data_IF_078795102740
#
_entry.id   IF_078795102740
#
_cell.length_a   1.000
_cell.length_b   1.000
_cell.length_c   1.000
_cell.angle_alpha   90.00
_cell.angle_beta   90.00
_cell.angle_gamma   90.00
#
_symmetry.space_group_name_H-M   'P 1'
#
loop_
_entity.id
_entity.type
_entity.pdbx_description
1 polymer ?
#
# COMPACT_ATOMS: atom_id res chain seq x y z
N UNK A 1 28.42 -6.40 -17.81
CA UNK A 1 27.63 -6.22 -16.31
C UNK A 1 27.00 -6.74 -15.90
N UNK A 2 26.12 -7.64 -15.03
CA UNK A 2 25.09 -8.30 -14.38
C UNK A 2 23.91 -7.70 -14.69
N UNK A 3 22.77 -7.84 -15.44
CA UNK A 3 21.94 -7.48 -15.89
C UNK A 3 21.04 -7.29 -14.45
N UNK A 4 20.75 -6.37 -13.99
CA UNK A 4 19.67 -6.41 -12.34
C UNK A 4 18.61 -7.26 -12.82
N UNK A 5 17.82 -7.13 -14.27
CA UNK A 5 16.44 -8.16 -14.38
C UNK A 5 16.82 -9.67 -14.57
N UNK A 6 17.67 -10.05 -14.47
CA UNK A 6 18.01 -11.71 -15.02
C UNK A 6 18.47 -12.05 -13.54
N UNK A 7 18.11 -10.98 -12.38
CA UNK A 7 18.84 -11.62 -10.86
C UNK A 7 16.88 -12.16 -10.40
N UNK A 8 17.15 -13.19 -9.63
CA UNK A 8 16.15 -13.57 -9.23
C UNK A 8 16.12 -13.96 -7.29
N UNK A 9 15.33 -13.42 -6.80
CA UNK A 9 15.86 -13.35 -5.31
C UNK A 9 17.46 -13.13 -4.66
N UNK A 10 17.83 -12.19 -5.35
CA UNK A 10 18.99 -11.99 -5.06
C UNK A 10 20.16 -11.52 -4.17
N UNK A 11 20.80 -11.80 -2.63
CA UNK A 11 21.24 -10.97 -2.14
C UNK A 11 22.38 -9.79 -2.51
N UNK A 12 22.64 -9.72 -3.34
CA UNK A 12 23.83 -8.83 -4.71
C UNK A 12 23.36 -7.53 -4.26
N UNK A 13 23.48 -7.01 -2.74
CA UNK A 13 22.72 -5.50 -3.02
C UNK A 13 23.46 -4.60 -3.56
N UNK A 14 25.20 -4.67 -3.21
CA UNK A 14 26.24 -3.61 -3.71
C UNK A 14 25.48 -3.51 -5.32
N UNK A 15 25.35 -4.94 -6.22
CA UNK A 15 25.15 -4.16 -7.59
C UNK A 15 23.81 -3.20 -8.13
N UNK A 16 22.97 -2.99 -6.69
CA UNK A 16 21.77 -2.56 -7.22
C UNK A 16 22.21 -0.91 -6.49
N UNK A 17 23.23 -0.94 -5.51
CA UNK A 17 23.66 -0.29 -5.10
C UNK A 17 24.14 0.87 -5.97
N UNK A 18 25.81 0.69 -6.59
CA UNK A 18 26.15 0.78 -7.60
C UNK A 18 25.74 1.14 -8.87
N UNK A 19 24.47 0.86 -9.11
CA UNK A 19 23.78 1.28 -10.14
C UNK A 19 22.89 2.36 -10.24
N UNK A 20 22.29 2.47 -8.57
CA UNK A 20 21.83 3.69 -8.62
C UNK A 20 22.12 4.68 -7.98
N UNK A 21 23.51 4.37 -7.80
CA UNK A 21 24.23 5.77 -7.38
C UNK A 21 25.21 6.18 -8.75
N UNK A 22 25.06 5.41 -9.81
CA UNK A 22 25.92 5.95 -11.08
C UNK A 22 24.90 6.21 -12.08
N UNK A 23 23.90 5.99 -12.06
CA UNK A 23 22.65 6.09 -12.64
C UNK A 23 21.86 7.35 -12.28
N UNK A 24 22.11 8.69 -13.06
CA UNK A 24 21.34 9.96 -12.49
C UNK A 24 20.02 9.80 -13.16
N UNK A 25 19.51 9.66 -14.35
CA UNK A 25 18.57 9.50 -14.81
C UNK A 25 17.39 7.90 -13.72
N UNK A 26 17.31 7.96 -12.82
CA UNK A 26 16.49 7.10 -12.22
C UNK A 26 15.39 7.26 -11.11
N UNK A 27 14.22 6.20 -10.93
CA UNK A 27 12.87 6.71 -10.43
C UNK A 27 12.79 5.30 -9.51
N UNK A 28 12.99 5.93 -8.02
CA UNK A 28 12.34 4.98 -6.78
C UNK A 28 11.03 5.33 -6.71
N UNK A 29 10.16 3.98 -6.66
CA UNK A 29 8.90 4.15 -6.20
C UNK A 29 8.87 2.90 -4.89
N UNK A 30 8.40 3.34 -3.69
CA UNK A 30 8.01 2.34 -3.00
C UNK A 30 6.82 2.46 -1.91
N UNK A 31 6.75 1.48 -1.44
CA UNK A 31 5.70 1.30 -0.15
C UNK A 31 6.24 1.88 0.87
N UNK A 32 5.75 2.06 2.24
CA UNK A 32 6.17 2.24 3.23
C UNK A 32 6.16 1.37 4.44
N UNK A 33 4.99 1.24 4.84
CA UNK A 33 5.04 -0.38 6.13
C UNK A 33 5.12 -1.03 5.51
N UNK A 34 6.40 -2.07 6.68
CA UNK A 34 7.38 -3.03 6.03
C UNK A 34 8.24 -2.81 5.16
N UNK A 35 8.49 -1.98 4.61
CA UNK A 35 9.45 -1.66 3.73
C UNK A 35 10.61 -0.38 4.02
N UNK A 36 10.16 0.50 4.72
CA UNK A 36 11.15 1.63 5.40
C UNK A 36 10.51 1.84 7.17
N UNK A 37 9.70 1.15 7.34
CA UNK A 37 8.53 0.89 8.53
C UNK A 37 8.76 -0.74 9.28
N UNK A 38 8.68 -1.07 10.48
CA UNK A 38 8.06 -1.88 10.99
C UNK A 38 6.80 -2.27 10.75
N UNK A 39 6.35 -3.59 10.45
CA UNK A 39 4.75 -3.55 10.32
C UNK A 39 4.16 -3.93 11.87
N UNK A 40 3.69 -3.12 12.53
CA UNK A 40 2.88 -2.89 13.81
C UNK A 40 1.62 -3.38 14.10
N UNK A 41 1.67 -3.54 15.13
CA UNK A 41 -0.51 -4.34 15.47
C UNK A 41 -1.31 -2.40 14.86
N UNK A 42 -0.89 -1.56 15.92
CA UNK A 42 -1.57 -0.51 16.12
C UNK A 42 -0.67 0.25 15.20
N UNK A 43 -1.14 1.27 14.00
CA UNK A 43 -0.16 2.02 13.08
C UNK A 43 0.20 3.37 14.13
N UNK A 44 -0.55 3.41 14.73
CA UNK A 44 0.10 4.62 16.15
C UNK A 44 1.40 4.55 16.82
N UNK A 45 1.97 3.37 16.44
CA UNK A 45 3.52 2.78 17.25
C UNK A 45 4.59 2.77 15.82
N UNK A 46 4.04 2.92 14.62
CA UNK A 46 4.80 2.98 14.06
C UNK A 46 6.09 4.08 13.99
N UNK A 47 7.16 3.45 13.66
CA UNK A 47 8.82 4.29 13.91
C UNK A 47 9.00 4.45 12.11
N UNK A 48 9.71 5.63 12.07
CA UNK A 48 10.40 6.34 11.14
C UNK A 48 12.03 6.31 11.40
N UNK A 49 13.08 6.02 10.84
CA UNK A 49 14.23 6.34 11.25
C UNK A 49 14.63 8.10 10.49
N UNK A 50 14.85 9.04 11.72
CA UNK A 50 14.63 10.33 10.91
C UNK A 50 16.41 10.79 9.98
N UNK A 51 17.17 9.54 9.84
CA UNK A 51 18.34 9.30 9.18
C UNK A 51 17.73 9.02 7.81
N UNK A 52 16.68 7.84 7.75
CA UNK A 52 16.28 7.75 7.08
C UNK A 52 15.54 8.62 5.77
N UNK A 53 14.40 9.36 6.95
CA UNK A 53 14.18 11.24 6.00
C UNK A 53 15.07 11.72 5.68
N UNK A 54 15.44 12.04 6.52
CA UNK A 54 17.14 13.31 5.69
C UNK A 54 17.81 12.76 4.20
N UNK A 55 17.93 11.09 4.79
CA UNK A 55 18.18 10.37 3.37
C UNK A 55 17.46 10.47 2.08
N UNK A 56 15.92 10.49 2.11
CA UNK A 56 14.40 10.81 1.10
C UNK A 56 14.51 11.94 1.02
N UNK A 57 15.30 13.39 1.57
CA UNK A 57 15.06 14.72 0.70
C UNK A 57 16.34 14.64 -0.12
N UNK A 58 17.34 13.54 0.13
CA UNK A 58 18.74 14.34 -0.93
C UNK A 58 18.21 13.20 -1.63
N UNK A 59 17.20 12.43 -2.08
CA UNK A 59 16.87 12.01 -3.22
C UNK A 59 16.35 12.92 -4.38
N UNK A 60 15.90 13.92 -3.90
CA UNK A 60 14.91 15.16 -4.67
C UNK A 60 14.07 13.88 -5.40
N UNK A 61 13.54 14.98 -6.87
CA UNK A 61 12.81 14.18 -7.83
C UNK A 61 13.19 12.36 -8.56
N UNK A 62 14.03 11.99 -7.71
CA UNK A 62 13.95 10.79 -7.62
C UNK A 62 13.62 9.78 -6.87
N UNK A 63 12.87 10.37 -6.01
CA UNK A 63 12.12 8.97 -4.72
C UNK A 63 10.68 9.82 -4.54
N UNK A 64 9.35 8.43 -4.84
CA UNK A 64 8.24 8.35 -4.55
C UNK A 64 8.10 7.48 -3.99
N UNK A 65 7.03 7.66 -2.81
CA UNK A 65 6.29 6.87 -1.43
C UNK A 65 5.18 6.33 -2.65
N UNK A 66 4.33 5.30 -2.39
CA UNK A 66 2.87 4.99 -2.89
C UNK A 66 2.49 3.18 -2.66
N UNK A 67 1.93 3.95 -1.34
CA UNK A 67 1.39 3.77 -0.40
C UNK A 67 -0.29 3.69 -0.19
N UNK A 68 -0.98 2.37 0.54
CA UNK A 68 -2.17 2.45 0.66
C UNK A 68 -2.95 2.89 1.91
N UNK A 69 -2.25 3.49 2.50
CA UNK A 69 -2.12 4.32 4.24
C UNK A 69 -2.55 5.50 3.34
N UNK A 70 -2.44 6.95 4.48
CA UNK A 70 -2.23 8.19 3.95
C UNK A 70 -1.51 8.87 4.84
N UNK A 71 -1.14 9.97 4.30
CA UNK A 71 0.03 10.45 4.29
C UNK A 71 -0.69 11.60 5.45
N UNK A 72 -1.67 12.30 5.91
CA UNK A 72 -2.40 13.22 6.77
C UNK A 72 -3.57 12.12 7.60
N UNK A 73 -3.77 13.02 8.74
CA UNK A 73 -4.77 12.21 9.68
C UNK A 73 -3.96 11.60 11.37
N UNK A 74 -4.90 11.28 11.68
CA UNK A 74 -3.79 11.08 13.29
C UNK A 74 -3.23 9.74 13.10
N UNK A 75 -3.16 8.53 12.30
CA UNK A 75 -2.61 7.77 11.74
C UNK A 75 -2.01 7.92 10.88
N UNK A 76 -1.70 9.08 9.87
CA UNK A 76 -0.82 9.29 8.53
C UNK A 76 0.30 9.44 8.92
N UNK A 77 1.06 8.98 7.66
CA UNK A 77 2.41 8.76 7.74
C UNK A 77 3.75 10.49 7.79
N UNK A 78 2.69 12.01 8.02
CA UNK A 78 3.48 12.76 8.20
C UNK A 78 3.57 12.73 9.86
N UNK A 79 2.29 12.26 10.44
CA UNK A 79 2.51 12.42 12.27
C UNK A 79 3.81 11.53 12.80
N UNK A 80 3.98 10.39 11.91
CA UNK A 80 5.24 9.68 11.46
C UNK A 80 6.46 10.46 12.01
N UNK A 81 6.84 11.16 10.70
CA UNK A 81 8.00 11.70 10.08
C UNK A 81 8.07 12.92 11.48
N UNK A 82 7.10 13.91 11.81
CA UNK A 82 7.12 14.88 12.70
C UNK A 82 7.33 14.26 14.08
N UNK A 83 7.07 12.72 14.38
CA UNK A 83 7.85 12.34 15.81
C UNK A 83 8.87 11.87 15.74
N UNK A 84 9.65 11.57 14.44
CA UNK A 84 10.77 11.43 14.24
C UNK A 84 12.08 12.34 14.45
N UNK A 85 11.61 13.46 14.39
CA UNK A 85 12.00 14.46 14.05
C UNK A 85 12.34 15.39 15.69
N UNK A 86 12.80 16.41 15.39
CA UNK A 86 13.26 17.57 16.85
C UNK A 86 12.18 18.55 17.13
N UNK A 87 11.13 18.73 15.88
CA UNK A 87 10.18 19.55 15.59
C UNK A 87 9.51 19.36 14.60
N UNK A 88 7.71 19.67 14.50
CA UNK A 88 7.45 19.25 13.20
C UNK A 88 7.39 20.57 12.26
N UNK A 89 7.72 21.24 12.90
CA UNK A 89 8.10 23.28 12.16
C UNK A 89 9.20 22.67 11.44
N UNK A 90 10.43 22.32 11.67
CA UNK A 90 11.51 22.20 10.58
C UNK A 90 10.99 21.23 10.08
N UNK A 91 10.26 19.86 10.15
CA UNK A 91 9.83 19.12 9.12
C UNK A 91 9.24 19.53 8.04
N UNK A 92 8.03 20.58 7.98
CA UNK A 92 7.22 21.21 7.05
C UNK A 92 8.10 22.59 6.20
N UNK A 93 8.69 23.15 7.40
CA UNK A 93 9.75 24.48 6.74
C UNK A 93 10.53 24.19 5.66
N UNK A 94 11.53 22.67 6.19
CA UNK A 94 12.66 22.32 5.23
C UNK A 94 12.21 21.30 4.73
N UNK A 95 11.01 21.08 4.35
CA UNK A 95 10.21 19.84 3.22
C UNK A 95 10.93 18.55 3.26
N UNK A 96 10.92 18.10 4.70
CA UNK A 96 10.80 16.56 5.19
C UNK A 96 10.03 15.46 5.37
N UNK A 97 8.71 15.80 4.44
CA UNK A 97 7.76 14.94 4.49
C UNK A 97 7.89 14.40 3.17
N UNK A 98 7.83 12.38 3.20
CA UNK A 98 7.57 12.01 2.09
C UNK A 98 6.95 12.38 1.13
N UNK A 99 7.24 12.56 -0.02
CA UNK A 99 6.29 13.04 -1.20
C UNK A 99 5.80 11.55 -1.78
N UNK A 100 5.15 11.77 -3.00
CA UNK A 100 4.39 10.97 -3.30
C UNK A 100 2.60 10.79 -2.96
N UNK A 101 2.34 9.19 -3.21
CA UNK A 101 1.24 8.81 -3.75
C UNK A 101 0.61 8.38 -2.17
N UNK A 102 -0.59 8.37 -1.66
CA UNK A 102 -1.04 7.65 -0.45
C UNK A 102 -2.75 7.46 -0.79
N UNK A 103 -3.26 7.05 0.03
CA UNK A 103 -4.60 6.57 -0.16
C UNK A 103 -5.21 5.67 -1.35
N UNK A 104 -3.89 4.45 -1.76
CA UNK A 104 -3.92 3.54 -3.01
C UNK A 104 -3.30 4.43 -4.15
N UNK A 105 -3.49 5.94 -4.34
CA UNK A 105 -2.99 6.36 -5.64
C UNK A 105 -3.75 7.57 -5.77
N UNK A 106 -4.53 8.01 -4.55
CA UNK A 106 -5.54 9.10 -4.05
C UNK A 106 -5.46 10.33 -3.51
N UNK A 107 -4.13 10.56 -3.37
CA UNK A 107 -3.67 11.60 -1.92
C UNK A 107 -2.38 11.58 -2.27
N UNK A 108 -1.95 13.14 -3.01
CA UNK A 108 -0.66 13.31 -3.83
C UNK A 108 -0.67 14.30 -2.49
N UNK A 109 1.11 14.23 -2.39
CA UNK A 109 2.00 14.80 -1.51
C UNK A 109 3.00 15.16 -1.88
N UNK A 110 3.66 16.33 -1.69
CA UNK A 110 5.01 17.53 -1.73
C UNK A 110 5.86 16.85 -0.68
N UNK A 111 7.05 17.38 -0.59
CA UNK A 111 8.18 17.26 0.32
C UNK A 111 7.78 18.14 1.74
N UNK A 112 6.70 19.39 1.47
CA UNK A 112 6.23 20.76 2.51
C UNK A 112 5.14 20.31 2.94
N UNK A 113 4.37 18.77 2.36
CA UNK A 113 3.12 18.29 2.78
C UNK A 113 2.17 19.24 2.53
N UNK A 114 2.24 19.44 1.45
CA UNK A 114 0.65 20.37 0.38
C UNK A 114 0.09 19.07 -0.01
N UNK A 115 -0.86 18.95 0.25
CA UNK A 115 -1.90 17.61 -0.21
C UNK A 115 -2.61 17.90 -1.36
N UNK A 116 -3.18 17.52 -1.99
CA UNK A 116 -4.17 17.19 -2.84
C UNK A 116 -4.20 16.08 -3.04
N UNK A 117 -5.97 15.97 -3.99
CA UNK A 117 -6.80 14.74 -4.20
C UNK A 117 -6.91 14.43 -5.42
N UNK A 118 -5.64 13.94 -6.62
CA UNK A 118 -5.62 14.01 -7.94
C UNK A 118 -7.41 13.26 -8.17
N UNK A 119 -8.03 13.75 -9.14
CA UNK A 119 -9.31 12.66 -9.38
C UNK A 119 -10.55 12.80 -8.93
N UNK A 120 -10.51 13.10 -7.51
CA UNK A 120 -11.25 13.35 -6.17
C UNK A 120 -12.21 14.53 -6.53
N UNK A 121 -13.22 14.76 -6.64
CA UNK A 121 -14.17 15.81 -6.21
C UNK A 121 -14.50 16.46 -4.40
N UNK A 122 -14.59 17.32 -4.26
CA UNK A 122 -15.08 17.85 -3.51
C UNK A 122 -15.97 17.39 -2.44
N UNK A 123 -17.17 16.96 -3.46
CA UNK A 123 -18.11 16.31 -2.98
C UNK A 123 -17.51 14.80 -2.49
N UNK A 124 -17.14 14.26 -3.58
CA UNK A 124 -17.19 12.68 -2.55
C UNK A 124 -15.85 13.16 -1.46
N UNK A 125 -15.51 13.94 -1.12
CA UNK A 125 -14.34 14.37 -0.04
C UNK A 125 -15.11 14.28 1.36
N UNK A 126 -15.97 15.17 0.69
CA UNK A 126 -16.96 15.67 2.12
C UNK A 126 -17.98 14.56 2.07
N UNK A 127 -18.45 13.56 1.46
CA UNK A 127 -18.89 12.43 1.78
C UNK A 127 -18.64 11.22 2.57
N UNK A 128 -16.97 11.29 2.66
CA UNK A 128 -16.20 10.25 3.17
C UNK A 128 -16.14 10.99 4.36
N UNK A 129 -16.08 12.29 4.80
CA UNK A 129 -16.15 12.95 6.18
C UNK A 129 -16.37 12.69 6.55
N UNK A 130 -18.05 12.33 5.93
CA UNK A 130 -19.55 12.28 6.89
C UNK A 130 -19.20 10.57 7.33
N UNK A 131 -18.40 9.46 6.71
CA UNK A 131 -19.16 8.07 7.08
C UNK A 131 -18.68 7.84 8.65
N UNK A 132 -16.97 8.13 9.26
CA UNK A 132 -16.81 8.53 10.55
C UNK A 132 -18.13 8.13 11.70
N UNK A 133 -19.06 9.52 11.35
CA UNK A 133 -20.25 9.98 12.42
C UNK A 133 -21.39 8.82 12.05
N UNK A 134 -21.29 8.44 10.99
CA UNK A 134 -22.66 7.56 10.23
C UNK A 134 -22.38 6.65 11.52
N UNK A 135 -21.42 5.78 10.81
CA UNK A 135 -20.45 4.94 11.51
C UNK A 135 -20.59 4.66 13.02
N UNK A 136 -20.03 5.69 13.69
CA UNK A 136 -20.39 6.22 15.18
C UNK A 136 -21.70 6.22 15.87
N UNK A 137 -22.78 6.52 15.04
CA UNK A 137 -24.20 6.77 15.24
C UNK A 137 -24.42 4.81 15.37
N UNK A 138 -24.31 4.53 14.06
CA UNK A 138 -25.19 2.91 14.03
C UNK A 138 -24.48 2.16 15.06
N UNK A 139 -22.71 2.31 14.99
CA UNK A 139 -22.28 0.74 16.45
C UNK A 139 -23.01 1.77 17.62
N UNK A 140 -23.04 2.79 17.91
CA UNK A 140 -23.52 3.18 19.14
C UNK A 140 -25.05 2.41 19.66
N UNK A 141 -26.19 2.65 18.44
CA UNK A 141 -27.38 2.36 18.65
C UNK A 141 -27.15 0.79 18.97
N UNK A 142 -26.31 0.39 17.56
CA UNK A 142 -26.22 -1.20 18.21
C UNK A 142 -25.95 -1.47 19.33
N UNK A 143 -25.05 -1.34 20.20
CA UNK A 143 -24.36 -1.66 20.99
C UNK A 143 -25.27 -1.75 22.62
N UNK A 144 -26.33 0.01 22.46
CA UNK A 144 -27.12 -0.07 23.29
C UNK A 144 -28.09 -1.51 23.28
N UNK A 145 -28.11 -1.87 22.21
CA UNK A 145 -29.46 -2.42 22.17
C UNK A 145 -29.17 -3.62 22.40
N UNK A 146 -27.50 -4.23 21.68
CA UNK A 146 -27.47 -5.52 21.79
C UNK A 146 -26.27 -6.01 23.15
N UNK A 147 -25.76 -5.00 23.14
CA UNK A 147 -24.52 -5.08 24.49
C UNK A 147 -25.13 -4.59 25.44
N UNK A 148 -25.71 -5.00 26.16
CA UNK A 148 -26.52 -4.58 27.59
C UNK A 148 -25.28 -4.44 28.75
N UNK A 149 -24.58 -5.61 28.60
CA UNK A 149 -23.55 -5.92 29.21
C UNK A 149 -22.29 -5.09 29.71
N UNK A 150 -22.30 -3.67 28.56
CA UNK A 150 -21.42 -3.11 28.43
C UNK A 150 -21.52 -2.09 29.06
N UNK A 151 -20.81 -1.00 29.78
CA UNK A 151 -21.61 0.46 30.21
C UNK A 151 -21.35 1.20 29.16
N UNK A 152 -22.22 2.76 29.11
CA UNK A 152 -21.65 3.64 28.32
C UNK A 152 -20.22 3.74 27.96
N UNK A 153 -19.29 4.22 28.52
CA UNK A 153 -17.99 4.40 29.07
C UNK A 153 -17.52 3.43 28.27
N UNK A 154 -17.48 1.90 28.11
CA UNK A 154 -17.20 0.66 27.74
C UNK A 154 -17.28 1.03 26.15
N UNK A 155 -18.65 1.28 25.97
CA UNK A 155 -18.93 1.60 24.37
C UNK A 155 -18.45 2.72 23.66
N UNK A 156 -18.38 3.72 23.97
CA UNK A 156 -17.67 4.62 23.66
C UNK A 156 -16.50 4.68 23.30
N UNK A 157 -14.93 3.89 24.25
CA UNK A 157 -13.90 3.30 24.05
C UNK A 157 -13.74 2.66 22.90
N UNK A 158 -15.02 1.64 23.04
CA UNK A 158 -14.75 0.41 21.20
C UNK A 158 -14.90 1.28 19.92
N UNK A 159 -15.87 1.97 20.41
CA UNK A 159 -16.23 2.49 19.14
C UNK A 159 -15.32 3.72 18.97
N UNK A 160 -14.41 4.45 19.43
CA UNK A 160 -13.35 5.16 19.53
C UNK A 160 -12.13 4.39 18.87
N UNK A 161 -11.96 3.37 19.06
CA UNK A 161 -10.45 2.41 19.18
C UNK A 161 -11.52 1.50 17.36
N UNK A 162 -12.02 1.73 17.30
CA UNK A 162 -13.00 0.52 15.95
C UNK A 162 -13.22 1.56 14.56
N UNK A 163 -13.15 3.16 14.93
CA UNK A 163 -13.91 3.79 13.93
C UNK A 163 -12.12 4.62 13.11
N UNK A 164 -11.81 4.42 12.20
CA UNK A 164 -10.30 5.01 11.53
C UNK A 164 -11.00 5.72 10.74
N UNK A 165 -10.77 7.38 11.36
CA UNK A 165 -11.06 8.02 10.44
C UNK A 165 -10.12 8.55 9.31
N UNK A 166 -9.67 8.16 8.43
CA UNK A 166 -9.01 7.96 7.26
C UNK A 166 -10.08 8.93 6.49
N UNK A 167 -9.44 9.62 5.56
CA UNK A 167 -9.69 11.06 4.80
C UNK A 167 -10.48 10.66 3.48
N UNK A 168 -9.85 9.48 3.09
CA UNK A 168 -9.77 8.90 1.98
C UNK A 168 -10.47 7.23 2.13
N UNK A 169 -10.22 6.99 2.90
CA UNK A 169 -10.70 5.66 2.92
C UNK A 169 -10.74 4.76 4.67
N UNK A 170 -12.42 5.92 5.23
CA UNK A 170 -12.97 5.60 6.16
C UNK A 170 -13.27 3.66 6.30
N UNK A 171 -12.44 3.53 7.75
CA UNK A 171 -12.22 2.09 7.94
C UNK A 171 -13.07 1.85 9.18
N UNK A 172 -13.93 0.72 9.12
CA UNK A 172 -14.44 0.19 10.78
C UNK A 172 -13.51 -0.94 10.49
N UNK A 173 -12.83 -1.23 11.84
CA UNK A 173 -11.51 -2.33 12.19
C UNK A 173 -12.82 -3.00 13.38
N UNK A 174 -13.45 -3.59 13.50
CA UNK A 174 -14.12 -4.71 13.94
C UNK A 174 -13.52 -5.52 15.23
N UNK A 175 -12.14 -5.48 14.59
CA UNK A 175 -11.08 -6.96 15.61
C UNK A 175 -11.37 -6.56 17.23
N UNK A 176 -11.34 -4.96 17.61
CA UNK A 176 -11.54 -4.71 18.96
C UNK A 176 -12.89 -5.10 19.38
N UNK A 177 -13.69 -5.35 19.06
CA UNK A 177 -15.00 -6.32 19.34
C UNK A 177 -15.08 -7.40 19.29
N UNK A 178 -14.32 -8.46 18.79
CA UNK A 178 -14.41 -9.74 18.50
C UNK A 178 -13.43 -10.23 19.62
N UNK A 179 -12.25 -9.57 20.24
CA UNK A 179 -12.06 -9.73 21.47
C UNK A 179 -12.90 -9.45 23.03
N UNK A 180 -13.59 -8.33 22.81
CA UNK A 180 -14.98 -8.19 23.82
C UNK A 180 -15.71 -9.43 23.79
N UNK A 181 -16.06 -9.50 22.68
CA UNK A 181 -17.68 -10.23 22.31
C UNK A 181 -17.11 -11.73 22.44
N UNK A 182 -15.91 -12.26 22.63
CA UNK A 182 -15.31 -13.29 22.73
C UNK A 182 -16.41 -14.63 23.22
N UNK A 183 -16.86 -14.21 24.43
CA UNK A 183 -17.69 -14.62 25.16
C UNK A 183 -19.64 -14.82 24.28
N UNK A 184 -20.20 -13.85 23.60
CA UNK A 184 -21.06 -13.34 22.96
C UNK A 184 -21.21 -13.66 21.28
N UNK A 185 -20.89 -15.12 21.00
CA UNK A 185 -20.00 -14.77 19.41
C UNK A 185 -21.71 -14.88 18.57
N UNK A 186 -22.91 -14.68 19.44
CA UNK A 186 -23.86 -14.58 18.29
C UNK A 186 -24.07 -13.04 18.08
N UNK A 187 -23.66 -12.48 19.21
CA UNK A 187 -24.03 -10.83 19.25
C UNK A 187 -22.57 -10.46 18.43
N UNK A 188 -21.63 -10.63 17.93
CA UNK A 188 -20.06 -10.58 16.82
C UNK A 188 -20.68 -10.86 15.65
N UNK A 189 -21.92 -12.06 15.48
CA UNK A 189 -21.86 -12.36 13.90
C UNK A 189 -23.19 -11.03 13.50
N UNK A 190 -23.95 -10.87 14.37
CA UNK A 190 -24.65 -9.78 13.84
C UNK A 190 -23.91 -7.85 13.81
N UNK A 191 -23.00 -8.18 14.87
CA UNK A 191 -22.07 -6.89 14.50
C UNK A 191 -21.47 -6.48 13.19
N UNK A 192 -21.10 -7.68 12.72
CA UNK A 192 -20.38 -7.86 11.20
C UNK A 192 -21.27 -7.36 10.13
N UNK A 193 -22.90 -8.29 10.59
CA UNK A 193 -23.79 -8.24 9.61
C UNK A 193 -24.11 -6.62 9.47
N UNK A 194 -23.89 -6.01 10.36
CA UNK A 194 -24.59 -4.96 10.37
C UNK A 194 -23.31 -3.78 10.19
N UNK A 195 -22.45 -4.14 10.04
CA UNK A 195 -21.26 -3.34 9.60
C UNK A 195 -21.02 -3.50 8.13
N UNK A 196 -21.83 -4.36 7.81
CA UNK A 196 -21.79 -4.61 5.99
C UNK A 196 -23.19 -4.16 5.36
N UNK A 197 -24.55 -4.38 6.42
CA UNK A 197 -25.64 -3.48 5.99
C UNK A 197 -25.62 -2.13 5.71
N UNK A 198 -24.89 -1.24 7.21
CA UNK A 198 -24.15 0.10 6.91
C UNK A 198 -23.58 0.16 5.66
N UNK A 199 -22.48 -0.53 5.04
CA UNK A 199 -21.12 -0.36 3.69
C UNK A 199 -22.38 -0.13 2.99
N UNK A 200 -23.74 -1.01 2.58
CA UNK A 200 -24.39 -1.14 1.71
C UNK A 200 -24.78 -0.13 1.58
N UNK A 201 -25.73 0.14 2.90
CA UNK A 201 -26.65 1.62 3.31
C UNK A 201 -25.84 2.83 2.38
N UNK A 202 -24.22 3.28 2.83
CA UNK A 202 -23.92 4.07 2.49
C UNK A 202 -23.41 4.63 0.70
N UNK A 203 -23.08 2.89 0.50
CA UNK A 203 -23.09 2.91 -1.20
C UNK A 203 -24.24 3.56 -1.55
N UNK A 204 -25.41 3.16 -1.17
CA UNK A 204 -26.53 3.62 -1.73
C UNK A 204 -26.83 5.09 -1.68
N UNK A 205 -26.64 5.44 -0.23
CA UNK A 205 -26.02 6.96 -0.49
C UNK A 205 -25.72 7.54 -1.07
N UNK A 206 -24.58 7.40 -1.70
CA UNK A 206 -23.35 7.65 -2.42
C UNK A 206 -24.26 8.39 -3.75
N UNK A 207 -25.21 6.71 -4.12
CA UNK A 207 -25.58 6.83 -5.40
C UNK A 207 -26.19 7.80 -5.38
N UNK A 208 -27.64 7.63 -4.09
CA UNK A 208 -28.64 9.07 -4.36
C UNK A 208 -28.10 10.27 -4.40
N UNK A 209 -26.85 10.68 -3.63
CA UNK A 209 -26.32 12.00 -3.62
C UNK A 209 -25.99 12.19 -5.01
N UNK A 210 -25.67 11.39 -6.13
CA UNK A 210 -25.06 11.92 -7.31
C UNK A 210 -23.47 11.19 -7.95
N UNK A 211 -23.32 10.21 -6.46
CA UNK A 211 -21.83 10.01 -6.25
C UNK A 211 -21.77 8.57 -6.87
N UNK A 212 -22.66 8.12 -8.21
CA UNK A 212 -22.34 6.39 -8.52
C UNK A 212 -21.29 6.55 -8.63
N UNK A 213 -20.74 5.09 -8.56
CA UNK A 213 -19.75 4.59 -9.04
C UNK A 213 -18.26 5.16 -8.49
N UNK A 214 -18.66 6.41 -7.11
CA UNK A 214 -17.45 7.30 -6.42
C UNK A 214 -17.21 6.01 -5.70
N UNK A 215 -17.44 5.41 -4.88
CA UNK A 215 -16.84 4.72 -4.25
C UNK A 215 -16.93 3.05 -4.28
N UNK A 216 -16.55 2.12 -3.53
CA UNK A 216 -16.60 0.56 -2.74
C UNK A 216 -15.83 0.13 -1.97
N UNK A 217 -15.99 -0.92 -1.45
CA UNK A 217 -15.47 -1.45 -0.13
C UNK A 217 -14.56 -2.38 -0.11
N UNK A 218 -14.07 -2.36 0.49
CA UNK A 218 -12.56 -3.60 0.89
C UNK A 218 -13.10 -4.14 2.31
N UNK A 219 -12.44 -5.59 2.15
CA UNK A 219 -13.24 -6.14 3.02
C UNK A 219 -11.68 -7.01 3.24
N UNK A 220 -11.22 -7.36 4.42
CA UNK A 220 -9.85 -7.87 5.00
C UNK A 220 -10.63 -8.66 6.16
N UNK A 221 -9.89 -9.66 5.91
CA UNK A 221 -9.88 -10.96 4.89
C UNK A 221 -11.06 -11.00 4.09
N UNK A 222 -11.02 -11.13 3.07
CA UNK A 222 -12.06 -11.71 1.84
C UNK A 222 -12.28 -12.63 1.43
N UNK A 223 -12.87 -13.41 0.63
CA UNK A 223 -12.92 -14.54 0.18
C UNK A 223 -12.79 -14.31 -1.26
N UNK A 224 -12.29 -12.89 -1.54
CA UNK A 224 -12.20 -13.13 -3.38
C UNK A 224 -13.15 -12.28 -3.87
N UNK A 225 -13.46 -12.13 -5.37
CA UNK A 225 -14.30 -11.12 -5.65
C UNK A 225 -15.51 -12.15 -6.03
N UNK A 226 -16.53 -11.93 -6.51
CA UNK A 226 -17.85 -12.16 -6.91
C UNK A 226 -17.89 -12.30 -8.58
N UNK A 227 -18.44 -12.53 -9.29
CA UNK A 227 -18.94 -12.23 -10.83
C UNK A 227 -19.24 -11.16 -11.18
N UNK A 228 -19.75 -10.04 -10.56
CA UNK A 228 -19.91 -8.72 -10.56
C UNK A 228 -18.38 -7.55 -10.81
N UNK A 229 -17.34 -8.29 -9.58
CA UNK A 229 -16.17 -7.97 -9.10
C UNK A 229 -16.28 -7.24 -7.79
N UNK A 230 -17.27 -7.28 -6.48
CA UNK A 230 -17.25 -6.97 -5.99
C UNK A 230 -16.70 -7.78 -4.88
N UNK A 231 -15.82 -7.52 -3.98
CA UNK A 231 -15.24 -8.38 -2.41
C UNK A 231 -16.22 -8.88 -2.14
N UNK A 232 -16.19 -10.26 -1.67
CA UNK A 232 -16.88 -11.03 -0.69
C UNK A 232 -16.62 -11.40 0.97
N UNK A 233 -17.78 -10.65 1.37
CA UNK A 233 -16.96 -10.94 3.39
C UNK A 233 -16.67 -12.26 3.53
N UNK A 234 -16.01 -12.46 4.12
CA UNK A 234 -15.95 -13.66 4.94
C UNK A 234 -16.43 -13.38 6.38
N UNK A 235 -17.33 -14.71 6.45
CA UNK A 235 -18.31 -14.89 7.56
C UNK A 235 -17.84 -15.16 9.22
N UNK A 236 -17.75 -14.10 10.17
CA UNK A 236 -17.28 -14.58 11.18
C UNK A 236 -18.37 -15.76 11.74
N UNK A 237 -17.31 -16.81 12.65
CA UNK A 237 -18.26 -18.30 13.32
C UNK A 237 -17.90 -18.11 14.78
N UNK A 238 -18.24 -19.23 15.13
CA UNK A 238 -18.18 -19.03 16.69
C UNK A 238 -16.46 -19.31 16.89
N UNK A 239 -15.62 -19.73 16.39
CA UNK A 239 -13.92 -19.53 16.44
C UNK A 239 -13.31 -18.35 15.23
N UNK A 240 -14.01 -18.41 14.61
CA UNK A 240 -13.22 -17.17 13.52
C UNK A 240 -13.62 -15.90 13.68
N UNK A 241 -13.45 -14.74 13.77
CA UNK A 241 -13.85 -13.50 13.70
C UNK A 241 -14.10 -13.26 12.20
N UNK A 242 -13.59 -14.13 11.24
CA UNK A 242 -13.78 -13.45 9.73
C UNK A 242 -13.16 -12.52 9.11
N UNK A 243 -14.09 -11.51 8.43
CA UNK A 243 -14.04 -10.29 7.99
C UNK A 243 -13.55 -9.31 9.29
N UNK A 244 -12.33 -8.67 9.61
CA UNK A 244 -12.54 -7.45 10.64
C UNK A 244 -12.27 -6.11 9.78
N UNK A 245 -11.81 -5.87 8.71
CA UNK A 245 -11.68 -4.75 8.60
C UNK A 245 -12.78 -4.53 6.98
N UNK A 246 -13.40 -3.05 7.50
CA UNK A 246 -14.29 -2.46 6.02
C UNK A 246 -13.52 -1.22 6.06
N UNK A 247 -13.42 -1.03 4.83
CA UNK A 247 -12.55 0.35 4.22
C UNK A 247 -13.50 0.67 2.94
N UNK A 248 -14.04 2.07 3.66
CA UNK A 248 -14.83 2.58 2.55
C UNK A 248 -14.42 3.21 1.65
N UNK A 249 -13.78 3.24 0.07
CA UNK A 249 -12.45 3.44 -0.39
C UNK A 249 -13.22 4.15 -2.10
N UNK A 250 -12.63 5.27 -2.11
CA UNK A 250 -12.57 6.07 -3.55
C UNK A 250 -12.42 4.46 -4.65
N UNK A 251 -13.10 4.38 -5.31
CA UNK A 251 -13.26 3.75 -6.41
C UNK A 251 -11.59 4.45 -7.15
N UNK A 252 -10.82 3.14 -7.53
CA UNK A 252 -9.63 3.59 -8.58
C UNK A 252 -8.27 3.83 -8.07
N UNK A 253 -8.66 3.71 -6.62
CA UNK A 253 -7.22 4.15 -6.01
C UNK A 253 -6.71 3.10 -6.16
N UNK A 254 -6.08 2.49 -6.51
CA UNK A 254 -5.25 1.01 -7.57
C UNK A 254 -3.26 1.63 -7.35
N UNK A 255 -2.44 0.75 -7.14
CA UNK A 255 -1.07 1.15 -6.79
C UNK A 255 -0.15 1.67 -8.26
N UNK A 256 -1.02 0.08 -9.23
CA UNK A 256 -0.70 0.62 -10.60
C UNK A 256 -1.22 1.78 -10.98
N UNK A 257 -1.77 2.49 -11.21
CA UNK A 257 -2.48 3.61 -11.51
C UNK A 257 -1.36 5.18 -10.70
N UNK A 258 -1.12 4.60 -9.94
CA UNK A 258 0.01 5.77 -9.20
C UNK A 258 1.12 5.24 -9.34
N UNK A 259 1.71 4.09 -10.29
CA UNK A 259 3.38 4.31 -11.02
C UNK A 259 3.07 5.15 -12.31
N UNK A 260 1.83 5.23 -12.48
CA UNK A 260 1.63 5.89 -14.41
C UNK A 260 1.80 7.95 -13.74
N UNK A 261 1.18 7.84 -12.47
CA UNK A 261 1.02 9.36 -12.10
C UNK A 261 2.31 9.60 -11.83
N UNK A 262 3.12 8.71 -10.99
CA UNK A 262 4.46 9.12 -10.82
C UNK A 262 5.33 9.19 -11.40
N UNK A 263 5.00 8.17 -12.63
CA UNK A 263 6.32 8.87 -13.94
C UNK A 263 5.32 9.79 -14.79
N UNK A 264 4.38 10.20 -15.10
CA UNK A 264 4.48 11.76 -15.69
C UNK A 264 4.69 12.63 -14.84
N UNK A 265 4.78 12.77 -13.56
CA UNK A 265 5.17 13.91 -12.78
C UNK A 265 6.58 13.79 -12.72
N UNK A 266 7.58 12.53 -12.71
CA UNK A 266 8.88 12.85 -13.15
C UNK A 266 9.02 12.96 -14.02
N UNK A 267 8.68 12.86 -15.22
CA UNK A 267 8.89 13.20 -17.03
C UNK A 267 8.65 14.21 -16.69
N UNK A 268 7.62 15.24 -16.42
CA UNK A 268 7.59 16.60 -16.42
C UNK A 268 8.60 17.14 -15.60
N UNK A 269 9.23 16.60 -14.19
CA UNK A 269 9.84 17.56 -13.32
C UNK A 269 11.36 17.38 -14.25
N UNK A 270 11.67 16.38 -15.25
CA UNK A 270 13.20 16.35 -16.00
C UNK A 270 13.11 16.42 -16.80
N UNK A 271 11.88 16.79 -17.81
CA UNK A 271 11.58 17.46 -19.28
C UNK A 271 10.75 18.85 -19.53
N UNK A 272 9.63 18.49 -18.27
CA UNK A 272 8.57 20.26 -18.87
C UNK A 272 7.22 19.56 -19.10
N UNK A 273 7.18 18.65 -19.68
CA UNK A 273 6.16 18.22 -20.04
C UNK A 273 5.90 16.84 -19.65
N UNK A 274 3.92 16.78 -19.57
CA UNK A 274 3.26 15.29 -18.81
C UNK A 274 3.26 14.60 -20.04
N UNK A 275 3.48 13.26 -20.47
CA UNK A 275 3.12 12.07 -21.40
C UNK A 275 1.57 12.57 -21.65
N UNK A 276 1.04 12.08 -20.55
CA UNK A 276 -0.46 11.33 -19.79
C UNK A 276 -1.41 12.91 -19.92
N UNK A 277 -0.57 13.87 -19.52
CA UNK A 277 -1.68 15.48 -19.52
C UNK A 277 -1.16 15.65 -18.31
N UNK A 278 -1.18 17.02 -18.06
CA UNK A 278 -1.33 17.86 -16.67
C UNK A 278 -2.41 16.73 -15.44
N UNK A 279 -3.32 16.81 -16.40
CA UNK A 279 -4.41 16.15 -15.20
C UNK A 279 -4.67 15.02 -15.61
N UNK A 280 -3.96 14.36 -15.75
CA UNK A 280 -3.80 12.71 -15.56
C UNK A 280 -3.83 12.11 -13.79
N UNK A 281 -4.77 11.48 -13.82
CA UNK A 281 -5.12 10.59 -12.44
C UNK A 281 -6.01 9.11 -12.07
N UNK A 282 -6.09 8.68 -11.13
CA UNK A 282 -6.21 7.17 -10.95
C UNK A 282 -7.56 6.68 -11.64
N UNK A 283 -8.22 8.29 -11.60
CA UNK A 283 -9.68 7.90 -12.38
C UNK A 283 -10.30 7.76 -14.02
N UNK A 284 -9.27 8.40 -14.67
CA UNK A 284 -8.46 8.18 -16.32
C UNK A 284 -7.80 6.85 -16.15
N UNK A 285 -6.95 6.57 -15.32
CA UNK A 285 -5.88 4.98 -15.58
C UNK A 285 -6.59 4.01 -16.11
N UNK A 286 -6.40 3.14 -16.81
CA UNK A 286 -6.87 2.14 -17.32
C UNK A 286 -7.00 1.07 -16.33
N UNK A 287 -7.77 -0.06 -15.95
CA UNK A 287 -7.97 -1.20 -14.70
C UNK A 287 -6.86 -1.92 -15.03
N UNK A 288 -6.64 -2.45 -16.45
CA UNK A 288 -5.94 -3.73 -16.71
C UNK A 288 -4.34 -3.49 -16.53
N UNK A 289 -3.69 -4.51 -16.20
CA UNK A 289 -2.52 -4.53 -16.45
C UNK A 289 -1.39 -3.71 -17.80
N UNK A 290 -2.28 -4.78 -18.98
CA UNK A 290 -1.89 -4.81 -20.40
C UNK A 290 -2.20 -3.20 -21.10
N UNK A 291 -3.63 -2.83 -20.60
CA UNK A 291 -3.92 -1.74 -20.93
C UNK A 291 -3.17 -0.43 -20.61
N UNK A 292 -2.57 -0.24 -19.09
CA UNK A 292 -1.95 0.47 -18.38
C UNK A 292 -0.34 0.49 -19.07
N UNK A 293 0.11 -1.01 -19.69
CA UNK A 293 1.35 -0.75 -20.08
C UNK A 293 1.89 0.08 -21.34
N UNK A 294 0.46 -0.27 -22.41
CA UNK A 294 0.01 0.24 -23.42
C UNK A 294 0.27 1.63 -23.35
N UNK A 295 -0.08 2.12 -22.34
CA UNK A 295 -0.51 3.54 -22.14
C UNK A 295 0.34 4.22 -21.76
N UNK A 296 1.54 3.89 -21.40
CA UNK A 296 3.12 3.97 -21.18
C UNK A 296 4.16 3.66 -22.55
N UNK A 297 3.92 2.60 -23.09
CA UNK A 297 4.51 2.54 -24.52
C UNK A 297 4.36 3.49 -25.74
N UNK A 298 2.89 4.15 -25.56
CA UNK A 298 2.33 4.98 -26.27
C UNK A 298 2.79 6.90 -26.52
N UNK A 299 2.76 6.57 -25.16
CA UNK A 299 2.92 7.72 -24.69
C UNK A 299 4.55 8.47 -24.52
N UNK A 300 5.35 7.34 -23.78
CA UNK A 300 6.10 8.06 -23.01
C UNK A 300 7.79 7.73 -24.04
N UNK A 301 8.60 8.65 -24.42
CA UNK A 301 9.73 8.48 -25.04
C UNK A 301 10.84 7.89 -24.41
N UNK A 302 11.17 6.57 -25.04
CA UNK A 302 12.28 5.51 -24.75
C UNK A 302 13.63 5.90 -23.79
N UNK A 303 14.16 7.04 -24.86
CA UNK A 303 15.67 8.09 -24.55
C UNK A 303 15.19 8.77 -22.85
N UNK A 304 14.22 8.93 -22.91
CA UNK A 304 13.87 9.92 -21.86
C UNK A 304 13.63 8.66 -20.13
N UNK A 305 12.93 7.91 -20.61
CA UNK A 305 12.78 6.73 -19.44
C UNK A 305 13.82 6.57 -18.22
N UNK A 306 13.22 6.22 -17.28
CA UNK A 306 13.92 6.07 -15.91
C UNK A 306 14.59 4.51 -16.02
N UNK A 307 15.55 4.24 -15.18
CA UNK A 307 15.61 3.26 -14.68
C UNK A 307 15.20 3.27 -13.14
N UNK A 308 13.96 2.12 -13.24
CA UNK A 308 12.73 2.46 -12.13
C UNK A 308 13.09 1.46 -11.07
N UNK A 309 13.03 1.80 -9.87
CA UNK A 309 13.44 0.84 -8.98
C UNK A 309 11.63 0.66 -8.50
N UNK A 310 11.04 -0.19 -8.48
CA UNK A 310 9.86 -0.43 -7.71
C UNK A 310 10.15 -1.77 -6.19
N UNK A 311 9.90 -1.07 -4.97
CA UNK A 311 10.51 -1.34 -3.76
C UNK A 311 8.94 -1.95 -3.17
N UNK A 312 8.46 -2.77 -2.62
CA UNK A 312 7.53 -3.54 -1.96
C UNK A 312 8.01 -4.51 -0.53
N UNK A 313 7.09 -5.02 0.23
CA UNK A 313 7.11 -6.41 1.25
C UNK A 313 5.71 -6.96 0.81
N UNK A 314 4.67 -6.86 0.40
CA UNK A 314 3.51 -7.75 -0.04
C UNK A 314 3.26 -7.92 -0.84
N UNK A 315 3.95 -9.41 -1.65
CA UNK A 315 3.55 -10.31 -2.39
C UNK A 315 3.56 -11.57 -1.92
N UNK A 316 2.40 -12.18 -2.31
CA UNK A 316 1.84 -13.55 -2.00
C UNK A 316 1.37 -14.74 -3.03
N UNK A 317 1.49 -15.81 -3.06
CA UNK A 317 1.08 -16.61 -3.47
C UNK A 317 0.41 -17.87 -3.14
N UNK A 318 -1.00 -18.47 -3.35
CA UNK A 318 -1.57 -20.03 -2.81
C UNK A 318 -1.74 -20.98 -3.87
N UNK A 319 -1.06 -22.16 -3.71
CA UNK A 319 -1.72 -23.13 -4.52
C UNK A 319 -2.46 -23.81 -4.18
N UNK A 320 -3.48 -24.25 -4.01
CA UNK A 320 -4.51 -25.38 -3.82
C UNK A 320 -5.27 -26.02 -4.66
N UNK A 321 -5.66 -27.38 -4.14
CA UNK A 321 -6.25 -28.07 -5.26
C UNK A 321 -7.59 -28.57 -5.02
N UNK A 322 -8.64 -27.98 -5.91
CA UNK A 322 -9.83 -27.56 -5.83
C UNK A 322 -10.63 -28.32 -6.99
N UNK A 323 -11.65 -29.36 -6.94
CA UNK A 323 -12.26 -30.65 -7.76
C UNK A 323 -10.71 -31.09 -8.57
N UNK A 324 -9.84 -31.50 -7.79
CA UNK A 324 -8.80 -32.12 -8.73
C UNK A 324 -8.34 -31.20 -9.89
N UNK A 325 -8.63 -29.85 -9.77
CA UNK A 325 -7.96 -28.59 -10.71
C UNK A 325 -6.69 -28.04 -9.94
N UNK A 326 -5.50 -27.76 -9.78
CA UNK A 326 -4.59 -27.05 -9.27
C UNK A 326 -5.11 -25.18 -9.37
N UNK A 327 -5.57 -24.84 -8.46
CA UNK A 327 -5.98 -23.12 -8.66
C UNK A 327 -5.00 -22.54 -7.55
N UNK A 328 -4.18 -21.39 -8.83
CA UNK A 328 -3.03 -20.51 -7.89
C UNK A 328 -3.92 -18.99 -7.73
N UNK A 329 -3.87 -18.83 -6.45
CA UNK A 329 -4.21 -17.51 -6.05
C UNK A 329 -2.98 -16.70 -6.07
N UNK A 330 -2.63 -15.30 -6.84
CA UNK A 330 -1.92 -14.44 -6.25
C UNK A 330 -2.44 -13.53 -5.64
N UNK A 331 -1.72 -12.55 -4.90
CA UNK A 331 -1.59 -11.42 -4.65
C UNK A 331 -0.97 -10.58 -3.53
N UNK A 332 -1.67 -10.09 -2.63
CA UNK A 332 -0.24 -9.02 -1.67
C UNK A 332 -0.30 -7.67 -2.46
N UNK A 333 -1.01 -6.54 -1.82
CA UNK A 333 -1.02 -4.69 -2.08
C UNK A 333 0.07 -4.67 -3.04
N UNK A 334 1.29 -4.79 -3.39
CA UNK A 334 2.35 -4.45 -3.84
C UNK A 334 2.74 -4.94 -5.29
N UNK A 335 2.13 -5.96 -5.24
CA UNK A 335 2.64 -7.23 -5.93
C UNK A 335 1.75 -6.63 -7.93
N UNK A 336 1.52 -6.24 -7.96
CA UNK A 336 0.67 -5.25 -9.21
C UNK A 336 1.36 -4.28 -9.97
N UNK A 337 1.78 -3.08 -8.97
CA UNK A 337 2.54 -2.32 -9.14
C UNK A 337 3.76 -2.33 -9.51
N UNK A 338 4.34 -3.49 -8.63
CA UNK A 338 6.05 -4.09 -9.12
C UNK A 338 6.01 -4.95 -10.29
N UNK A 339 4.83 -5.85 -10.51
CA UNK A 339 5.08 -5.79 -11.78
C UNK A 339 4.70 -5.20 -12.93
N UNK A 340 4.10 -4.06 -12.64
CA UNK A 340 4.06 -3.34 -13.59
C UNK A 340 5.14 -2.95 -13.86
N UNK A 341 6.25 -2.10 -12.92
CA UNK A 341 7.73 -1.23 -13.27
C UNK A 341 8.46 -2.82 -13.89
N UNK A 342 8.43 -4.23 -13.59
CA UNK A 342 9.14 -4.72 -14.48
C UNK A 342 8.65 -4.84 -15.89
N UNK A 343 7.46 -4.64 -16.04
CA UNK A 343 6.61 -5.37 -17.66
C UNK A 343 6.75 -3.80 -18.44
N UNK A 344 7.22 -2.33 -17.60
CA UNK A 344 7.74 -1.57 -18.50
C UNK A 344 9.16 -1.24 -18.49
N UNK A 345 10.02 -1.86 -17.75
CA UNK A 345 11.11 -2.49 -17.95
C UNK A 345 11.73 -3.44 -18.77
N UNK A 346 10.97 -4.32 -19.07
CA UNK A 346 10.92 -5.24 -20.15
C UNK A 346 10.29 -4.72 -22.17
N UNK A 347 9.53 -3.76 -21.60
CA UNK A 347 9.09 -3.00 -22.76
C UNK A 347 9.91 -2.26 -23.64
N UNK A 348 10.45 -1.95 -22.75
CA UNK A 348 11.28 -0.68 -23.35
C UNK A 348 12.91 -0.81 -23.35
N UNK A 349 13.19 -2.47 -22.73
CA UNK A 349 14.34 -2.73 -22.35
C UNK A 349 15.28 -2.10 -21.74
N UNK A 350 15.09 -1.53 -20.45
CA UNK A 350 15.05 -1.01 -19.31
C UNK A 350 15.48 -1.72 -18.53
N UNK A 351 16.52 -1.79 -17.90
CA UNK A 351 17.00 -2.60 -16.51
C UNK A 351 16.70 -2.48 -15.55
N UNK A 352 15.22 -2.25 -15.31
CA UNK A 352 14.33 -1.88 -14.11
C UNK A 352 14.89 -3.25 -13.04
N UNK A 353 14.24 -3.07 -11.63
CA UNK A 353 14.51 -3.57 -10.50
C UNK A 353 13.14 -3.16 -9.75
N UNK A 354 12.94 -4.74 -9.41
CA UNK A 354 12.15 -4.88 -8.23
C UNK A 354 13.02 -5.91 -7.11
N UNK A 355 12.41 -4.83 -6.19
CA UNK A 355 13.36 -5.44 -5.02
C UNK A 355 12.15 -5.97 -4.07
N UNK A 356 12.47 -6.62 -3.18
CA UNK A 356 11.63 -7.15 -1.86
C UNK A 356 11.97 -7.27 -0.73
N UNK A 357 11.13 -6.50 0.29
CA UNK A 357 12.04 -6.76 2.00
C UNK A 357 11.27 -7.45 2.30
N UNK A 358 11.99 -8.35 3.55
CA UNK A 358 11.44 -9.48 4.22
C UNK A 358 10.68 -9.17 5.64
N UNK A 359 9.55 -8.15 5.97
CA UNK A 359 9.01 -7.78 6.74
C UNK A 359 8.33 -8.84 7.61
N UNK A 360 8.65 -10.24 7.68
CA UNK A 360 7.73 -11.06 8.53
C UNK A 360 8.41 -11.27 9.72
N UNK A 361 9.56 -10.84 9.89
CA UNK A 361 9.96 -10.47 11.00
C UNK A 361 9.23 -9.38 12.10
N UNK A 362 8.46 -8.74 11.46
CA UNK A 362 7.64 -7.87 12.31
C UNK A 362 6.39 -8.65 13.18
N UNK A 363 5.72 -7.87 14.08
CA UNK A 363 4.97 -7.95 15.23
C UNK A 363 3.52 -9.04 14.41
N UNK A 364 3.24 -8.19 13.23
CA UNK A 364 2.40 -8.74 12.11
C UNK A 364 2.91 -9.86 11.45
N UNK A 365 2.19 -11.27 12.02
CA UNK A 365 2.70 -12.70 11.75
C UNK A 365 1.98 -12.82 10.51
N UNK A 366 1.80 -12.30 9.20
CA UNK A 366 0.65 -12.63 8.07
C UNK A 366 1.59 -12.67 6.87
N UNK A 367 2.70 -12.52 6.79
CA UNK A 367 3.91 -12.62 5.48
C UNK A 367 4.90 -14.41 5.95
N UNK A 368 4.89 -14.65 4.97
CA UNK A 368 5.75 -15.60 4.60
C UNK A 368 7.69 -15.65 4.74
N UNK A 369 8.12 -15.83 5.87
CA UNK A 369 9.59 -15.84 6.07
C UNK A 369 9.90 -16.17 4.57
N UNK A 370 11.64 -15.25 4.03
CA UNK A 370 12.10 -15.97 3.21
C UNK A 370 13.35 -16.85 4.16
N UNK A 371 13.23 -18.22 3.14
CA UNK A 371 14.50 -19.41 3.68
C UNK A 371 15.19 -18.94 3.54
N UNK A 372 16.49 -19.24 3.92
CA UNK A 372 17.79 -19.16 3.70
C UNK A 372 18.86 -19.99 3.51
N UNK A 373 19.72 -20.39 2.94
CA UNK A 373 20.55 -21.56 2.30
C UNK A 373 21.87 -21.78 2.49
N UNK A 374 22.46 -22.30 1.89
CA UNK A 374 23.93 -22.33 1.46
C UNK A 374 24.14 -22.79 0.29
N UNK A 375 24.51 -22.61 -0.64
CA UNK A 375 25.45 -23.05 -1.82
C UNK A 375 27.26 -22.52 -1.48
N UNK A 376 28.14 -24.06 -1.26
CA UNK A 376 28.82 -23.88 -0.86
C UNK A 376 28.73 -23.06 0.11
N UNK A 377 30.30 -21.51 0.41
CA UNK A 377 29.98 -20.58 1.19
C UNK A 377 29.08 -19.33 0.95
N UNK A 378 28.35 -19.39 -0.37
CA UNK A 378 27.87 -18.61 -0.45
C UNK A 378 26.13 -18.20 0.21
N UNK A 379 25.45 -17.23 0.60
CA UNK A 379 24.48 -17.67 1.43
C UNK A 379 23.26 -17.32 0.02
N UNK A 380 22.45 -17.82 0.00
CA UNK A 380 21.21 -17.69 -1.06
C UNK A 380 19.81 -17.68 -0.68
N UNK A 381 18.96 -17.94 -1.44
CA UNK A 381 17.19 -17.70 -1.04
C UNK A 381 17.16 -19.08 -1.54
N UNK A 382 16.44 -19.69 -0.58
CA UNK A 382 16.10 -21.12 -0.84
C UNK A 382 14.54 -21.48 -1.35
N UNK A 383 13.77 -20.28 -0.64
CA UNK A 383 12.53 -19.77 -0.78
C UNK A 383 11.71 -18.46 -0.73
N UNK A 384 11.21 -18.00 -1.54
CA UNK A 384 10.66 -16.49 -1.45
C UNK A 384 9.27 -16.57 -0.81
N UNK A 385 8.89 -15.06 -1.03
CA UNK A 385 7.63 -15.07 -0.29
C UNK A 385 6.40 -15.73 -0.62
N UNK A 386 6.60 -15.78 -1.99
CA UNK A 386 5.09 -17.01 -2.95
C UNK A 386 5.17 -18.90 -2.03
N UNK A 387 3.90 -19.19 -2.58
CA UNK A 387 3.69 -20.60 -2.70
C UNK A 387 5.09 -21.09 -3.88
N UNK A 388 6.06 -22.31 -2.99
CA UNK A 388 7.21 -23.17 -3.93
C UNK A 388 6.50 -23.94 -5.37
N UNK A 389 5.36 -23.62 -4.99
CA UNK A 389 4.15 -24.44 -5.91
C UNK A 389 4.06 -23.77 -7.26
N UNK A 390 3.88 -22.63 -6.80
CA UNK A 390 3.53 -21.56 -8.29
C UNK A 390 4.88 -21.30 -9.15
N UNK A 391 4.88 -22.32 -10.06
CA UNK A 391 5.58 -22.46 -11.31
C UNK A 391 5.51 -21.05 -12.22
N UNK A 392 4.82 -20.35 -12.41
CA UNK A 392 3.95 -19.74 -13.49
C UNK A 392 4.23 -18.00 -12.73
N UNK A 393 4.48 -17.61 -11.72
CA UNK A 393 4.42 -16.54 -11.06
C UNK A 393 5.21 -15.60 -12.03
N UNK A 394 4.46 -14.44 -12.87
CA UNK A 394 4.99 -13.27 -13.66
C UNK A 394 5.94 -12.27 -13.01
N UNK A 395 5.50 -12.18 -11.98
CA UNK A 395 6.41 -11.07 -11.14
C UNK A 395 7.70 -11.79 -10.67
N UNK A 396 8.63 -11.19 -11.00
CA UNK A 396 10.57 -11.57 -10.66
C UNK A 396 10.96 -10.95 -9.43
N UNK A 397 10.80 -11.15 -8.39
CA UNK A 397 11.57 -10.50 -7.50
C UNK A 397 12.91 -10.33 -7.38
N UNK A 398 14.06 -8.96 -8.20
CA UNK A 398 15.43 -9.51 -8.82
C UNK A 398 16.20 -9.39 -6.91
N UNK A 399 15.74 -8.61 -5.84
CA UNK A 399 16.92 -8.68 -5.24
C UNK A 399 15.46 -8.71 -3.76
N UNK A 400 16.17 -8.88 -2.77
CA UNK A 400 15.46 -8.90 -1.57
C UNK A 400 16.33 -8.80 -0.14
N UNK A 401 15.89 -8.06 0.82
CA UNK A 401 16.42 -7.64 1.92
C UNK A 401 15.79 -8.43 3.54
N UNK A 402 16.58 -10.03 3.52
CA UNK A 402 15.70 -11.08 4.14
C UNK A 402 15.89 -10.09 5.76
N UNK A 403 16.71 -9.51 6.20
CA UNK A 403 16.62 -8.64 7.56
C UNK A 403 15.95 -7.55 7.19
N UNK A 404 14.97 -7.11 6.63
CA UNK A 404 13.77 -7.12 6.43
C UNK A 404 13.73 -5.02 6.19
N UNK A 405 13.33 -4.12 7.11
CA UNK A 405 13.52 -2.23 6.47
C UNK A 405 14.78 -2.20 7.36
N UNK A 406 15.32 -2.69 8.27
CA UNK A 406 16.21 -2.32 8.78
C UNK A 406 17.35 -2.04 8.21
N UNK A 407 17.70 -2.88 7.25
CA UNK A 407 18.75 -3.63 6.17
C UNK A 407 18.61 -2.95 5.13
N UNK A 408 17.31 -2.79 4.43
CA UNK A 408 16.89 -1.39 3.47
C UNK A 408 17.28 -0.21 3.80
N UNK A 409 16.44 0.17 4.92
CA UNK A 409 17.25 1.86 5.35
C UNK A 409 18.28 1.89 5.39
N UNK A 410 19.18 1.38 5.80
CA UNK A 410 20.89 1.63 5.70
C UNK A 410 20.95 1.22 4.18
N UNK A 411 20.83 0.38 3.24
CA UNK A 411 21.04 0.72 2.01
C UNK A 411 20.84 1.54 1.35
N UNK A 412 19.49 2.18 1.45
CA UNK A 412 18.92 3.63 0.75
C UNK A 412 19.86 4.65 1.50
N UNK A 413 19.92 4.88 2.75
CA UNK A 413 21.08 5.73 3.39
C UNK A 413 22.32 5.90 2.68
N UNK A 414 22.69 4.80 2.52
CA UNK A 414 24.15 4.67 1.84
C UNK A 414 24.22 5.00 0.60
N UNK A 415 23.00 4.50 -0.46
CA UNK A 415 22.70 5.15 -1.80
C UNK A 415 22.52 6.44 -1.79
N UNK A 416 21.67 7.65 -1.27
CA UNK A 416 21.53 8.93 -1.22
C UNK A 416 22.39 9.47 -0.59
N UNK A 417 23.53 9.41 0.26
CA UNK A 417 24.82 9.50 0.93
C UNK A 417 25.94 9.72 -0.42
N UNK A 418 25.57 8.53 -1.28
CA UNK A 418 26.74 8.59 -2.21
C UNK A 418 26.30 9.41 -3.45
N UNK A 419 25.41 9.05 -4.05
CA UNK A 419 24.38 9.92 -4.99
C UNK A 419 25.04 11.29 -5.28
N UNK A 420 25.97 11.68 -5.78
CA UNK A 420 26.12 13.34 -6.39
C UNK A 420 24.90 13.78 -6.88
N UNK A 421 23.91 14.94 -6.11
CA UNK A 421 23.02 15.64 -6.67
C UNK A 421 23.06 16.79 -7.40
N UNK A 422 23.29 16.88 -8.67
CA UNK A 422 23.38 18.04 -9.30
C UNK A 422 22.03 19.26 -8.74
#
# INVERSE_FOLDING_TARGET
MTNIKNLHLSLEHNLLKEKLINTPNSLIIQDLDGVCMGLVKDPLNRIIKWDYVQSVKKMKDHFFVLTNGEHIGKRGVNNIVEKSASSAQEVKEKGYYLPGLAGGGVQWQDCFGNVEHPGISDKELNFLASVPHIVREKLTDFCIKECNFLSPKEINNIIDAVILDNFVSPTVNINTFYEKLSSHSDIYIKLQDQVKLLMDELLNQAEKDGLENSFFVHYAPNLGRDDDGLEILRPATETDSGTTDFQFMVRGGIKEAGVLFLLNYYYYLHTGEYPLGEDFNVRKAPHTQEELLSLVVNNFDPKKMPFIVGVGDTVNSTVMEQNGKTIVRRGGSDRNFLQLIQNIGDKFNIDNAVVYIDSSGGEIKNRKPIKLGKDGEKTIVLEGPGDILDKEEPLKLNMVFPQGHQQYCKFFCEVANSRKTD
#
